data_IF_761808159706
#
_entry.id   IF_761808159706
#
_cell.length_a   1.000
_cell.length_b   1.000
_cell.length_c   1.000
_cell.angle_alpha   90.00
_cell.angle_beta   90.00
_cell.angle_gamma   90.00
#
_symmetry.space_group_name_H-M   'P 1'
#
loop_
_entity.id
_entity.type
_entity.pdbx_description
1 polymer ?
#
# COMPACT_ATOMS: atom_id res chain seq x y z
N UNK A 1 29.42 8.66 0.02
CA UNK A 1 28.87 8.14 -1.52
C UNK A 1 29.10 6.90 -1.91
N UNK A 2 30.59 6.08 -1.58
CA UNK A 2 30.45 4.73 -2.06
C UNK A 2 29.71 3.75 -1.80
N UNK A 3 29.01 3.84 -0.77
CA UNK A 3 27.47 2.93 -0.58
C UNK A 3 26.76 3.61 -1.41
N UNK A 4 26.40 4.48 -1.67
CA UNK A 4 25.44 4.60 -3.06
C UNK A 4 25.73 4.07 -4.43
N UNK A 5 27.35 4.29 -5.04
CA UNK A 5 27.47 4.15 -6.24
C UNK A 5 27.31 2.29 -6.16
N UNK A 6 27.78 1.68 -4.79
CA UNK A 6 28.32 0.46 -4.85
C UNK A 6 26.52 -0.47 -4.83
N UNK A 7 25.34 0.38 -4.12
CA UNK A 7 24.03 -0.45 -4.21
C UNK A 7 23.46 0.32 -5.24
N UNK A 8 23.55 1.33 -6.13
CA UNK A 8 23.10 1.32 -7.47
C UNK A 8 23.80 0.35 -8.86
N UNK A 9 24.97 -0.22 -8.16
CA UNK A 9 25.60 -0.76 -8.84
C UNK A 9 24.91 -2.40 -8.88
N UNK A 10 24.94 -2.76 -7.81
CA UNK A 10 24.69 -4.28 -7.11
C UNK A 10 23.05 -4.16 -7.44
N UNK A 11 22.63 -3.32 -7.06
CA UNK A 11 20.78 -3.30 -6.30
C UNK A 11 20.81 -3.78 -4.94
N UNK A 12 21.18 -4.26 -4.34
CA UNK A 12 21.27 -4.76 -2.93
C UNK A 12 22.56 -4.24 -2.04
N UNK A 13 22.43 -4.53 -0.76
CA UNK A 13 23.61 -4.28 0.20
C UNK A 13 23.29 -5.51 1.51
N UNK A 14 23.88 -6.06 2.21
CA UNK A 14 23.72 -6.84 3.42
C UNK A 14 23.39 -5.64 4.41
N UNK A 15 22.64 -6.37 5.29
CA UNK A 15 21.67 -5.87 6.30
C UNK A 15 22.76 -4.81 7.15
N UNK A 16 23.91 -5.19 7.35
CA UNK A 16 24.69 -4.15 7.90
C UNK A 16 24.57 -2.29 7.21
N UNK A 17 25.02 -2.90 6.12
CA UNK A 17 25.36 -1.53 5.37
C UNK A 17 23.86 -0.99 4.66
N UNK A 18 22.85 -1.22 4.90
CA UNK A 18 21.73 -0.56 4.74
C UNK A 18 21.29 0.44 5.70
N UNK A 19 22.04 0.13 7.05
CA UNK A 19 21.70 2.10 7.98
C UNK A 19 23.17 2.73 7.77
N UNK A 20 23.82 2.66 6.59
CA UNK A 20 24.94 3.81 6.06
C UNK A 20 24.27 4.11 4.96
N UNK A 21 23.60 3.68 3.96
CA UNK A 21 23.22 3.92 3.24
C UNK A 21 21.39 4.99 3.65
N UNK A 22 21.06 4.49 4.49
CA UNK A 22 19.39 5.17 5.29
C UNK A 22 19.94 5.98 5.76
N UNK A 23 20.60 6.81 6.32
CA UNK A 23 21.62 7.91 6.93
C UNK A 23 21.51 8.71 5.73
N UNK A 24 22.26 8.47 4.65
CA UNK A 24 22.12 9.63 3.46
C UNK A 24 20.44 10.46 2.76
N UNK A 25 19.64 9.98 3.83
CA UNK A 25 18.23 10.08 3.51
C UNK A 25 18.30 11.73 2.70
N UNK A 26 18.98 12.40 3.97
CA UNK A 26 18.83 14.03 3.40
C UNK A 26 20.24 14.60 3.30
N UNK A 27 21.18 13.81 2.65
CA UNK A 27 22.40 14.08 1.68
C UNK A 27 21.99 14.38 0.13
N UNK A 28 21.98 15.64 0.04
CA UNK A 28 21.54 15.95 -1.77
C UNK A 28 22.11 15.44 -2.97
N UNK A 29 23.10 15.01 -3.00
CA UNK A 29 23.57 13.85 -3.86
C UNK A 29 23.33 12.67 -3.56
N UNK A 30 23.21 11.94 -2.50
CA UNK A 30 22.70 10.73 -2.46
C UNK A 30 21.21 10.37 -2.92
N UNK A 31 20.46 11.65 -2.17
CA UNK A 31 19.00 11.36 -3.08
C UNK A 31 18.69 11.92 -4.55
N UNK A 32 19.50 13.25 -4.98
CA UNK A 32 19.65 13.20 -6.61
C UNK A 32 19.92 11.84 -7.43
N UNK A 33 21.20 11.33 -7.09
CA UNK A 33 21.57 10.04 -7.73
C UNK A 33 20.55 8.75 -7.59
N UNK A 34 19.94 8.45 -6.47
CA UNK A 34 18.88 7.46 -5.94
C UNK A 34 18.25 7.66 -6.81
N UNK A 35 17.29 9.00 -7.17
CA UNK A 35 16.11 9.17 -7.55
C UNK A 35 16.07 9.08 -9.24
N UNK A 36 17.22 9.63 -10.01
CA UNK A 36 18.06 9.34 -11.11
C UNK A 36 17.62 8.20 -11.81
N UNK A 37 18.72 7.86 -11.01
CA UNK A 37 18.68 5.82 -11.38
C UNK A 37 17.25 5.02 -10.81
N UNK A 38 16.58 5.49 -9.80
CA UNK A 38 15.13 5.08 -9.77
C UNK A 38 14.11 5.24 -10.40
N UNK A 39 14.55 6.38 -11.53
CA UNK A 39 13.46 6.94 -12.69
C UNK A 39 13.94 5.96 -13.79
N UNK A 40 15.06 6.39 -14.31
CA UNK A 40 15.85 5.38 -15.23
C UNK A 40 15.05 4.16 -14.93
N UNK A 41 15.03 3.29 -13.98
CA UNK A 41 14.45 2.22 -13.75
C UNK A 41 13.14 1.83 -13.79
N UNK A 42 12.29 2.98 -13.25
CA UNK A 42 11.22 3.28 -13.73
C UNK A 42 10.16 3.19 -14.92
N UNK A 43 10.88 3.51 -15.52
CA UNK A 43 10.98 4.49 -16.95
C UNK A 43 11.42 3.33 -17.95
N UNK A 44 12.49 2.22 -17.87
CA UNK A 44 12.46 0.90 -18.39
C UNK A 44 11.48 -0.24 -18.53
N UNK A 45 11.09 -0.27 -17.40
CA UNK A 45 9.76 -1.46 -17.13
C UNK A 45 8.48 -0.66 -17.24
N UNK A 46 8.19 0.19 -17.35
CA UNK A 46 6.50 1.17 -16.90
C UNK A 46 6.67 1.86 -18.27
N UNK A 47 7.49 2.84 -18.53
CA UNK A 47 7.58 3.78 -19.50
C UNK A 47 7.17 4.93 -18.18
N UNK A 48 6.37 5.75 -19.06
CA UNK A 48 5.89 6.60 -18.13
C UNK A 48 4.04 6.67 -17.57
N UNK A 49 3.65 5.33 -17.97
CA UNK A 49 2.44 4.82 -17.35
C UNK A 49 2.39 4.92 -15.62
N UNK A 50 1.32 5.58 -14.85
CA UNK A 50 0.73 5.47 -13.73
C UNK A 50 -0.55 4.78 -13.58
N UNK A 51 -0.69 3.96 -12.79
CA UNK A 51 -1.33 2.62 -13.03
C UNK A 51 -2.36 3.12 -11.78
N UNK A 52 -3.85 3.23 -12.17
CA UNK A 52 -4.80 3.38 -11.07
C UNK A 52 -5.40 1.98 -10.68
N UNK A 53 -5.68 2.23 -9.27
CA UNK A 53 -6.30 1.07 -8.61
C UNK A 53 -7.51 1.91 -7.74
N UNK A 54 -8.34 1.29 -7.87
CA UNK A 54 -9.55 1.95 -7.20
C UNK A 54 -10.41 1.49 -6.07
N UNK A 55 -10.19 2.19 -5.02
CA UNK A 55 -9.89 1.86 -3.51
C UNK A 55 -11.33 2.15 -3.33
N UNK A 56 -11.92 0.74 -2.80
CA UNK A 56 -12.99 0.39 -1.55
C UNK A 56 -13.08 0.21 -0.42
N UNK A 57 -13.13 1.15 0.11
CA UNK A 57 -13.17 1.16 1.75
C UNK A 57 -14.64 0.51 2.67
N UNK A 58 -14.63 -1.07 2.39
CA UNK A 58 -16.40 -1.56 2.36
C UNK A 58 -16.46 -1.68 3.84
N UNK A 59 -15.51 -1.59 4.75
CA UNK A 59 -16.03 -2.05 6.48
C UNK A 59 -14.81 -0.91 7.35
N UNK A 60 -15.22 -0.64 8.19
CA UNK A 60 -13.85 -0.25 9.12
C UNK A 60 -14.33 -0.81 10.55
N UNK A 61 -15.10 -1.72 10.67
CA UNK A 61 -15.12 -2.62 11.75
C UNK A 61 -13.61 -3.80 11.89
N UNK A 62 -12.57 -3.85 13.05
CA UNK A 62 -11.76 -4.63 12.73
C UNK A 62 -12.13 -5.43 14.53
N UNK A 63 -11.28 -6.25 13.95
CA UNK A 63 -11.26 -7.21 15.37
C UNK A 63 -9.87 -7.15 15.56
N UNK A 64 -8.63 -6.86 15.49
CA UNK A 64 -7.49 -6.20 15.40
C UNK A 64 -7.49 -5.05 16.78
N UNK A 65 -6.60 -4.62 17.33
CA UNK A 65 -6.39 -3.36 17.90
C UNK A 65 -4.95 -3.40 18.25
N UNK A 66 -4.72 -2.98 16.94
CA UNK A 66 -2.82 -2.29 16.60
C UNK A 66 -2.99 -1.06 17.31
N UNK A 67 -2.07 -0.78 17.67
CA UNK A 67 -1.74 1.02 18.76
C UNK A 67 -1.66 2.27 18.08
N UNK A 68 -1.73 1.86 16.77
CA UNK A 68 -1.52 3.10 15.77
C UNK A 68 -2.52 3.36 14.61
N UNK A 69 -3.74 2.46 14.43
CA UNK A 69 -4.60 2.67 13.77
C UNK A 69 -6.00 3.38 14.44
N UNK A 70 -6.23 3.98 13.52
CA UNK A 70 -7.56 4.79 14.26
C UNK A 70 -9.29 3.78 14.24
N UNK A 71 -8.87 2.79 13.16
CA UNK A 71 -10.26 1.44 13.56
C UNK A 71 -9.79 0.79 13.91
N UNK A 72 -9.15 0.49 14.96
CA UNK A 72 -8.84 -0.38 15.71
C UNK A 72 -10.34 -0.92 16.90
N UNK A 73 -10.04 -2.19 17.08
CA UNK A 73 -11.54 -2.68 17.81
C UNK A 73 -11.67 -2.01 19.21
N UNK A 74 -10.86 -1.83 20.18
CA UNK A 74 -11.24 -0.77 21.21
C UNK A 74 -11.61 0.75 21.14
N UNK A 75 -11.55 1.32 19.55
CA UNK A 75 -11.75 2.40 19.60
C UNK A 75 -13.25 2.86 19.22
N UNK A 76 -13.70 3.62 20.54
CA UNK A 76 -15.67 3.54 20.59
C UNK A 76 -15.96 4.74 19.93
N UNK A 77 -14.90 5.70 19.52
CA UNK A 77 -15.50 7.04 18.85
C UNK A 77 -15.41 6.59 17.65
N UNK A 78 -14.57 5.97 16.60
CA UNK A 78 -15.06 5.24 15.65
C UNK A 78 -16.44 5.06 14.94
N UNK A 79 -17.15 5.88 14.00
CA UNK A 79 -18.70 5.64 14.06
C UNK A 79 -18.24 4.64 12.81
N UNK A 80 -19.05 3.29 13.19
CA UNK A 80 -18.80 1.98 12.41
C UNK A 80 -19.61 1.95 11.08
N UNK A 81 -19.30 1.16 9.62
CA UNK A 81 -19.98 0.91 8.75
C UNK A 81 -19.71 -0.40 8.24
N UNK A 82 -20.20 -1.09 7.08
CA UNK A 82 -20.20 -1.86 6.05
C UNK A 82 -20.64 -1.47 5.07
N UNK A 83 -20.84 -1.46 3.94
CA UNK A 83 -20.86 -1.14 2.86
C UNK A 83 -22.03 -2.89 2.58
N UNK A 84 -22.81 -2.48 1.45
CA UNK A 84 -23.40 -3.54 1.36
C UNK A 84 -22.81 -4.23 0.04
N UNK A 85 -23.51 -5.76 -0.42
CA UNK A 85 -23.09 -6.14 -1.49
C UNK A 85 -23.26 -5.17 -3.06
N UNK A 86 -24.71 -4.63 -2.51
CA UNK A 86 -24.84 -3.76 -4.28
C UNK A 86 -24.39 -2.47 -3.83
N UNK A 87 -23.45 -1.74 -2.41
CA UNK A 87 -23.25 -0.77 -2.50
C UNK A 87 -21.74 -0.88 -3.20
N UNK A 88 -21.32 -1.78 -3.03
CA UNK A 88 -19.72 -2.47 -3.34
C UNK A 88 -19.63 -2.47 -4.99
N UNK A 89 -20.83 -3.56 -5.19
CA UNK A 89 -21.19 -3.70 -6.78
C UNK A 89 -21.17 -2.04 -7.86
N UNK A 90 -22.19 -1.41 -6.88
CA UNK A 90 -21.94 0.03 -7.31
C UNK A 90 -20.67 0.93 -7.50
N UNK A 91 -19.86 0.93 -6.64
CA UNK A 91 -18.72 1.40 -6.73
C UNK A 91 -17.55 1.01 -8.00
N UNK A 92 -17.99 -0.46 -7.95
CA UNK A 92 -17.21 -1.10 -9.24
C UNK A 92 -17.74 -0.71 -10.26
N UNK A 93 -18.79 -0.30 -10.82
CA UNK A 93 -19.80 0.32 -12.13
C UNK A 93 -19.26 1.72 -12.08
N UNK A 94 -19.40 2.44 -11.00
CA UNK A 94 -18.52 3.90 -11.42
C UNK A 94 -17.17 3.67 -11.77
N UNK A 95 -16.49 3.09 -11.06
CA UNK A 95 -15.13 2.74 -11.27
C UNK A 95 -14.88 2.88 -12.42
N UNK A 96 -15.38 1.32 -13.21
CA UNK A 96 -15.72 1.07 -14.19
C UNK A 96 -15.85 1.85 -15.47
N UNK A 97 -16.53 2.70 -15.27
CA UNK A 97 -17.21 3.53 -16.09
C UNK A 97 -15.62 4.93 -15.99
N UNK A 98 -15.37 4.65 -15.26
CA UNK A 98 -13.77 5.93 -14.95
C UNK A 98 -13.19 5.30 -15.76
N UNK A 99 -13.07 4.37 -16.13
CA UNK A 99 -11.62 3.60 -16.92
C UNK A 99 -11.16 2.42 -15.59
N UNK A 100 -11.75 2.70 -14.79
CA UNK A 100 -10.30 1.69 -13.90
C UNK A 100 -10.29 0.05 -14.29
N UNK A 101 -9.65 -0.28 -14.25
CA UNK A 101 -9.95 -1.68 -14.33
C UNK A 101 -8.70 -2.63 -13.04
N UNK A 102 -8.78 -2.01 -11.83
CA UNK A 102 -8.56 -2.72 -10.41
C UNK A 102 -9.58 -2.55 -9.62
N UNK A 103 -9.65 -3.08 -8.81
CA UNK A 103 -10.46 -2.65 -7.73
C UNK A 103 -9.83 -3.36 -6.91
N UNK A 104 -9.40 -2.59 -5.62
CA UNK A 104 -9.26 -2.99 -4.41
C UNK A 104 -10.15 -3.27 -2.99
N UNK A 105 -10.68 -4.01 -2.73
CA UNK A 105 -11.33 -4.21 -1.84
C UNK A 105 -10.68 -4.27 -0.52
N UNK A 106 -11.09 -2.87 0.52
CA UNK A 106 -10.29 -2.59 1.67
C UNK A 106 -10.94 -2.45 2.50
N UNK A 107 -10.66 -2.81 3.91
CA UNK A 107 -11.44 -3.29 5.44
C UNK A 107 -10.32 -3.12 6.44
N UNK A 108 -10.62 -3.05 7.54
CA UNK A 108 -10.50 -3.87 8.76
C UNK A 108 -10.73 -5.24 8.93
N UNK A 109 -9.86 -6.20 9.50
CA UNK A 109 -10.39 -7.66 9.62
C UNK A 109 -11.53 -7.81 10.67
N UNK A 110 -12.86 -7.74 9.66
CA UNK A 110 -14.22 -7.61 10.10
C UNK A 110 -14.60 -9.10 9.94
N UNK A 111 -15.17 -9.98 11.30
CA UNK A 111 -15.57 -11.21 11.08
C UNK A 111 -16.84 -11.51 10.19
N UNK A 112 -18.01 -10.46 9.98
CA UNK A 112 -19.11 -10.01 9.28
C UNK A 112 -18.98 -10.54 7.62
N UNK A 113 -17.61 -10.17 7.17
CA UNK A 113 -17.16 -10.32 5.96
C UNK A 113 -16.86 -11.92 6.18
N UNK A 114 -17.34 -13.18 6.60
CA UNK A 114 -17.00 -14.42 6.39
C UNK A 114 -16.59 -14.55 4.94
N UNK A 115 -15.95 -16.07 4.45
CA UNK A 115 -15.44 -16.95 3.46
C UNK A 115 -16.50 -16.49 2.27
N UNK A 116 -17.64 -17.12 2.81
CA UNK A 116 -18.97 -17.42 1.75
C UNK A 116 -19.52 -15.77 1.06
N UNK A 117 -19.49 -14.50 2.28
CA UNK A 117 -19.83 -13.44 1.82
C UNK A 117 -19.09 -12.66 0.95
N UNK A 118 -17.40 -13.42 1.14
CA UNK A 118 -16.17 -12.32 0.28
C UNK A 118 -16.61 -13.01 -0.81
N UNK A 119 -16.26 -14.88 -0.93
CA UNK A 119 -16.70 -15.40 -2.54
C UNK A 119 -17.54 -14.97 -2.84
N UNK A 120 -18.81 -14.59 -2.69
CA UNK A 120 -19.98 -14.08 -3.39
C UNK A 120 -19.98 -12.53 -4.25
N UNK A 121 -19.11 -11.57 -3.15
CA UNK A 121 -18.73 -10.56 -3.73
C UNK A 121 -17.81 -10.53 -4.97
N UNK A 122 -16.67 -11.07 -4.80
CA UNK A 122 -15.75 -11.58 -5.17
C UNK A 122 -15.95 -12.11 -6.77
N UNK A 123 -17.07 -13.02 -6.85
CA UNK A 123 -17.33 -13.73 -7.97
C UNK A 123 -18.44 -12.49 -9.14
N UNK A 124 -19.68 -11.76 -8.11
CA UNK A 124 -20.57 -10.96 -8.69
C UNK A 124 -19.44 -9.90 -9.16
N UNK A 125 -18.41 -9.43 -8.71
CA UNK A 125 -17.51 -8.52 -9.28
C UNK A 125 -16.61 -9.05 -10.87
N UNK A 126 -16.25 -10.40 -10.50
CA UNK A 126 -15.93 -11.11 -11.59
C UNK A 126 -16.52 -11.29 -12.92
N UNK A 127 -18.35 -11.65 -12.66
CA UNK A 127 -19.52 -11.85 -13.19
C UNK A 127 -19.21 -10.24 -14.27
N UNK A 128 -19.52 -9.15 -13.50
CA UNK A 128 -19.87 -8.17 -14.06
C UNK A 128 -18.34 -7.51 -15.00
N UNK A 129 -17.43 -7.50 -14.23
CA UNK A 129 -16.06 -6.71 -15.19
C UNK A 129 -15.12 -8.38 -14.99
N UNK A 130 -15.07 -8.76 -16.10
CA UNK A 130 -14.05 -10.23 -16.23
C UNK A 130 -12.90 -9.39 -16.50
N UNK A 131 -13.08 -8.32 -16.97
CA UNK A 131 -11.39 -7.59 -17.86
C UNK A 131 -10.95 -6.90 -16.63
N UNK A 132 -11.49 -6.70 -15.24
CA UNK A 132 -10.92 -5.94 -14.33
C UNK A 132 -10.02 -7.26 -13.18
N UNK A 133 -8.94 -6.37 -12.73
CA UNK A 133 -8.43 -7.24 -11.45
C UNK A 133 -8.79 -7.03 -9.86
N UNK A 134 -8.84 -7.88 -9.26
CA UNK A 134 -9.67 -7.85 -7.74
C UNK A 134 -8.09 -7.73 -6.98
N UNK A 135 -8.11 -7.10 -6.37
CA UNK A 135 -7.40 -7.32 -4.79
C UNK A 135 -7.81 -6.97 -3.30
N UNK A 136 -7.86 -7.55 -2.43
CA UNK A 136 -7.76 -7.88 -1.36
C UNK A 136 -6.53 -7.15 -0.69
N UNK A 137 -7.73 -6.51 0.43
CA UNK A 137 -6.48 -6.03 1.67
C UNK A 137 -7.16 -6.18 3.09
N UNK A 138 -8.03 -7.16 3.32
CA UNK A 138 -8.88 -7.56 4.06
C UNK A 138 -8.03 -8.43 5.69
N UNK A 139 -6.64 -7.57 6.12
CA UNK A 139 -5.72 -8.24 6.73
C UNK A 139 -5.66 -9.79 6.91
N UNK A 140 -5.21 -10.77 7.96
CA UNK A 140 -4.71 -12.03 7.83
C UNK A 140 -5.89 -12.90 8.01
N UNK A 141 -5.82 -14.37 7.24
CA UNK A 141 -6.79 -15.14 6.99
C UNK A 141 -5.99 -16.72 7.07
N UNK A 142 -6.59 -17.80 6.83
CA UNK A 142 -6.20 -18.92 6.80
C UNK A 142 -5.81 -19.58 5.49
N UNK A 143 -4.88 -20.04 4.85
CA UNK A 143 -4.44 -20.95 3.99
C UNK A 143 -5.72 -21.32 2.75
N UNK A 144 -6.96 -21.82 3.45
CA UNK A 144 -7.64 -22.15 3.36
C UNK A 144 -8.71 -21.29 2.63
N UNK A 145 -8.80 -20.10 3.25
CA UNK A 145 -9.80 -18.63 3.06
C UNK A 145 -8.90 -17.92 1.65
N UNK A 146 -7.72 -18.00 1.88
CA UNK A 146 -6.88 -17.26 0.78
C UNK A 146 -7.33 -18.25 -0.66
N UNK A 147 -7.32 -19.86 -0.24
CA UNK A 147 -7.53 -20.57 -1.70
C UNK A 147 -9.18 -20.48 -2.09
N UNK A 148 -9.92 -20.38 -1.64
CA UNK A 148 -11.53 -19.71 -1.96
C UNK A 148 -11.54 -18.42 -2.49
N UNK A 149 -10.63 -17.88 -1.88
CA UNK A 149 -10.72 -16.08 -2.75
C UNK A 149 -10.35 -15.97 -3.80
N UNK A 150 -8.90 -17.37 -4.16
CA UNK A 150 -8.46 -17.12 -5.44
C UNK A 150 -9.34 -17.84 -6.47
N UNK A 151 -9.80 -19.11 -5.96
CA UNK A 151 -10.71 -19.62 -6.70
C UNK A 151 -11.99 -18.84 -7.24
N UNK A 152 -12.54 -18.19 -6.51
CA UNK A 152 -13.47 -17.00 -6.47
C UNK A 152 -12.97 -15.83 -7.68
N UNK A 153 -11.99 -15.19 -7.93
CA UNK A 153 -11.41 -14.90 -8.86
C UNK A 153 -10.58 -13.80 -8.63
N UNK A 154 -9.85 -13.47 -7.32
CA UNK A 154 -9.40 -12.37 -6.51
C UNK A 154 -7.87 -12.91 -7.37
N UNK A 155 -7.80 -12.24 -8.42
CA UNK A 155 -5.93 -11.73 -8.57
C UNK A 155 -4.64 -11.51 -7.67
N UNK A 156 -4.70 -10.42 -6.42
CA UNK A 156 -3.94 -9.73 -5.66
C UNK A 156 -4.51 -9.92 -4.17
N UNK A 157 -3.60 -9.97 -3.66
CA UNK A 157 -3.64 -9.89 -2.01
C UNK A 157 -2.64 -8.74 -1.78
N UNK A 158 -3.11 -7.54 -0.77
CA UNK A 158 -2.07 -6.80 -0.32
C UNK A 158 -2.07 -6.74 1.63
N UNK A 159 -1.00 -7.78 1.76
CA UNK A 159 -1.37 -7.46 3.42
C UNK A 159 0.48 -6.97 3.52
N UNK A 160 0.39 -5.93 4.25
CA UNK A 160 1.45 -4.99 4.85
C UNK A 160 2.34 -5.85 6.03
N UNK A 161 3.44 -6.34 6.23
CA UNK A 161 3.97 -6.48 7.36
C UNK A 161 3.94 -5.55 8.42
N UNK A 162 4.44 -4.80 8.12
CA UNK A 162 4.19 -2.93 9.11
C UNK A 162 5.58 -2.71 9.45
N UNK A 163 6.46 -3.50 9.95
CA UNK A 163 8.02 -3.94 9.81
C UNK A 163 8.24 -5.54 10.22
N UNK A 164 9.41 -5.43 9.58
CA UNK A 164 10.24 -7.16 9.68
C UNK A 164 10.76 -7.18 11.18
N UNK A 165 11.12 -6.53 11.92
CA UNK A 165 11.82 -6.50 12.78
C UNK A 165 10.06 -6.70 14.19
N UNK A 166 10.91 -8.36 14.69
CA UNK A 166 9.81 -8.77 15.57
C UNK A 166 9.73 -7.86 16.90
N UNK A 167 10.54 -7.38 18.11
CA UNK A 167 10.62 -6.03 18.74
C UNK A 167 9.59 -5.09 18.75
N UNK A 168 10.41 -4.72 17.55
CA UNK A 168 9.07 -3.45 17.28
C UNK A 168 7.76 -3.87 16.60
N UNK A 169 7.64 -5.48 15.71
CA UNK A 169 6.14 -5.30 15.83
C UNK A 169 5.37 -5.48 16.79
N UNK A 170 6.12 -6.17 18.43
CA UNK A 170 5.25 -6.10 19.39
C UNK A 170 4.71 -4.83 20.12
N UNK A 171 5.89 -3.79 19.54
CA UNK A 171 5.72 -2.14 20.00
C UNK A 171 4.73 -1.60 19.52
N UNK A 172 4.69 -2.00 18.08
CA UNK A 172 2.99 -1.43 17.82
C UNK A 172 2.03 -2.04 17.75
N UNK A 173 1.98 -3.74 18.44
CA UNK A 173 0.86 -4.84 18.01
C UNK A 173 0.81 -4.84 19.68
N UNK A 174 -0.72 -5.87 19.81
CA UNK A 174 -1.44 -6.15 20.92
C UNK A 174 -0.58 -8.00 21.04
N UNK A 175 -0.35 -8.33 22.02
CA UNK A 175 0.71 -9.35 22.19
C UNK A 175 -0.23 -11.26 21.36
N UNK A 176 -1.54 -10.69 21.21
CA UNK A 176 -1.97 -11.37 20.31
C UNK A 176 -1.98 -11.79 19.23
N UNK A 177 -1.18 -10.44 18.22
CA UNK A 177 -0.95 -10.71 16.99
C UNK A 177 1.16 -10.93 16.95
N UNK A 178 0.93 -12.21 15.75
CA UNK A 178 2.62 -12.20 15.51
C UNK A 178 3.27 -11.90 13.90
N UNK A 179 4.02 -11.70 14.02
CA UNK A 179 5.25 -11.28 13.19
C UNK A 179 5.06 -12.40 12.50
N UNK A 180 5.42 -13.47 12.87
CA UNK A 180 5.63 -14.79 12.07
C UNK A 180 4.60 -14.87 11.51
N UNK A 181 3.31 -15.13 11.77
CA UNK A 181 2.20 -15.60 11.10
C UNK A 181 1.59 -14.14 10.30
N UNK A 182 1.79 -13.15 10.69
CA UNK A 182 2.04 -12.04 9.68
C UNK A 182 2.78 -12.76 8.09
N UNK A 183 4.38 -12.51 8.59
CA UNK A 183 4.72 -13.57 7.32
C UNK A 183 4.77 -14.50 6.49
N UNK A 184 4.28 -15.60 7.47
CA UNK A 184 4.00 -17.00 6.51
C UNK A 184 2.70 -16.39 5.66
N UNK A 185 1.69 -15.73 6.32
CA UNK A 185 0.19 -15.66 5.65
C UNK A 185 0.65 -14.55 4.40
N UNK A 186 1.91 -14.46 4.21
CA UNK A 186 2.28 -13.82 3.12
C UNK A 186 3.10 -14.73 1.70
N UNK A 187 3.93 -15.75 2.24
CA UNK A 187 3.96 -17.09 1.67
C UNK A 187 3.54 -17.46 1.62
N UNK A 188 1.79 -17.61 2.48
CA UNK A 188 0.84 -18.89 1.85
C UNK A 188 0.36 -17.43 0.27
N UNK A 189 -0.22 -16.58 0.84
CA UNK A 189 -0.31 -15.92 -0.75
C UNK A 189 0.57 -16.21 -1.80
N UNK A 190 1.49 -16.03 -1.50
CA UNK A 190 2.30 -16.48 -2.94
C UNK A 190 2.36 -18.12 -3.21
N UNK A 191 2.31 -18.58 -2.25
CA UNK A 191 2.45 -20.01 -2.86
C UNK A 191 1.16 -20.37 -3.38
N UNK A 192 -0.13 -19.60 -3.07
CA UNK A 192 -1.45 -19.69 -4.08
C UNK A 192 -1.13 -18.81 -5.83
N UNK A 193 -0.32 -18.63 -5.43
CA UNK A 193 -0.69 -17.71 -6.84
C UNK A 193 -1.20 -16.52 -6.90
N UNK A 194 -1.05 -15.84 -6.17
CA UNK A 194 -1.47 -14.02 -5.65
C UNK A 194 -0.23 -13.15 -6.54
N UNK A 195 -0.83 -11.90 -6.72
CA UNK A 195 0.56 -11.11 -6.78
C UNK A 195 0.20 -10.51 -5.72
N UNK A 196 1.02 -10.75 -5.08
CA UNK A 196 1.60 -10.32 -3.65
C UNK A 196 1.74 -9.00 -3.27
N UNK A 197 1.40 -8.21 -1.94
CA UNK A 197 1.96 -6.78 -2.20
C UNK A 197 2.21 -6.24 -0.40
N UNK A 198 3.46 -6.44 -0.28
CA UNK A 198 4.12 -6.31 0.96
C UNK A 198 4.51 -4.83 1.37
N UNK A 199 4.92 -4.62 2.72
CA UNK A 199 5.06 -3.09 3.09
C UNK A 199 4.53 -3.00 4.68
N UNK A 200 5.65 -1.56 4.69
CA UNK A 200 5.96 -1.20 5.81
C UNK A 200 5.44 0.51 6.50
N UNK A 201 5.20 0.86 7.37
CA UNK A 201 4.97 2.27 8.00
C UNK A 201 6.77 2.90 7.79
N UNK A 202 6.89 3.96 7.72
CA UNK A 202 8.13 5.21 7.47
C UNK A 202 7.70 6.00 8.78
N UNK A 203 9.43 6.10 9.86
CA UNK A 203 9.11 6.62 10.99
C UNK A 203 7.74 6.18 12.27
N UNK A 204 7.61 5.03 12.17
CA UNK A 204 6.74 4.63 12.93
C UNK A 204 7.10 4.84 14.42
N UNK A 205 6.68 4.89 15.41
CA UNK A 205 7.44 5.06 17.05
C UNK A 205 7.96 3.99 17.08
N UNK A 206 9.32 4.46 17.43
CA UNK A 206 9.96 3.25 18.26
C UNK A 206 11.30 3.14 16.81
N UNK A 207 10.82 3.16 15.62
CA UNK A 207 11.34 2.48 14.30
C UNK A 207 12.93 3.89 14.18
N UNK A 208 13.74 2.50 14.11
CA UNK A 208 15.33 2.63 13.92
C UNK A 208 16.08 2.46 12.07
N UNK A 209 16.91 3.05 11.74
CA UNK A 209 17.87 2.49 10.50
C UNK A 209 17.69 1.20 10.57
N UNK A 210 18.04 0.63 11.52
CA UNK A 210 18.47 -0.96 11.31
C UNK A 210 17.07 -1.51 11.28
N UNK A 211 15.93 -0.96 11.95
CA UNK A 211 14.59 -1.90 11.47
C UNK A 211 14.04 -1.81 9.82
N UNK A 212 14.70 -0.80 9.24
CA UNK A 212 14.16 -0.15 8.05
C UNK A 212 15.35 -1.14 7.04
N UNK A 213 16.33 -1.46 7.61
CA UNK A 213 17.47 -2.30 7.05
C UNK A 213 16.60 -3.96 6.78
N UNK A 214 16.34 -4.11 7.66
CA UNK A 214 15.32 -5.64 8.18
C UNK A 214 14.26 -6.01 7.01
N UNK A 215 13.46 -4.77 7.00
CA UNK A 215 11.79 -4.50 5.84
C UNK A 215 13.06 -4.66 4.61
N UNK A 216 13.84 -4.19 4.38
CA UNK A 216 14.28 -4.22 3.24
C UNK A 216 14.68 -5.51 2.54
N UNK A 217 15.60 -5.78 3.71
CA UNK A 217 16.43 -7.80 3.19
C UNK A 217 14.83 -8.40 3.48
N UNK A 218 13.99 -8.18 4.07
CA UNK A 218 12.35 -8.95 4.00
C UNK A 218 12.06 -8.75 2.62
N UNK A 219 11.64 -8.01 1.88
CA UNK A 219 11.35 -7.29 1.07
C UNK A 219 12.32 -8.35 -0.18
N UNK A 220 13.44 -8.19 0.10
CA UNK A 220 14.36 -8.47 -0.82
C UNK A 220 13.93 -10.29 -1.10
N UNK A 221 13.83 -10.75 -0.10
CA UNK A 221 14.02 -12.40 0.23
C UNK A 221 12.46 -12.82 -0.11
N UNK A 222 11.34 -12.00 0.19
CA UNK A 222 9.61 -11.99 -0.32
C UNK A 222 9.50 -11.80 -2.04
N UNK A 223 10.28 -10.87 -2.41
CA UNK A 223 9.83 -10.35 -3.77
C UNK A 223 8.76 -10.41 -3.79
N UNK A 224 8.11 -9.48 -3.72
CA UNK A 224 6.52 -8.86 -3.91
C UNK A 224 6.80 -8.44 -5.11
N UNK A 225 5.07 -8.53 -5.95
CA UNK A 225 4.82 -8.34 -6.86
C UNK A 225 4.25 -6.20 -6.39
N UNK A 226 4.46 -6.20 -5.45
CA UNK A 226 4.07 -4.59 -5.14
C UNK A 226 4.25 -4.31 -3.52
N UNK A 227 4.65 -3.15 -3.34
CA UNK A 227 5.23 -2.77 -1.96
C UNK A 227 4.84 -1.60 -1.86
N UNK A 228 3.72 -1.48 -0.88
CA UNK A 228 3.29 -0.39 0.11
C UNK A 228 3.87 0.28 0.77
N UNK A 229 4.67 1.58 0.70
CA UNK A 229 4.77 2.65 1.72
C UNK A 229 4.65 3.36 1.82
N UNK A 230 4.12 3.85 3.01
CA UNK A 230 3.80 5.26 3.49
C UNK A 230 4.00 5.58 4.66
N UNK A 231 4.84 7.42 5.46
CA UNK A 231 4.86 7.34 6.21
C UNK A 231 4.02 7.88 7.26
N UNK A 232 4.49 7.32 8.38
CA UNK A 232 3.49 6.78 9.59
C UNK A 232 2.05 8.57 9.62
N UNK A 233 1.16 8.10 10.37
CA UNK A 233 0.33 9.64 10.55
C UNK A 233 -0.28 9.21 11.60
N UNK A 234 0.02 10.05 12.60
CA UNK A 234 -0.79 9.39 14.12
C UNK A 234 -2.37 9.22 14.15
N UNK A 235 -2.94 9.38 15.05
CA UNK A 235 -4.50 9.01 15.15
C UNK A 235 -4.89 9.68 16.47
N UNK A 236 -5.61 10.44 16.86
CA UNK A 236 -6.27 10.94 18.09
C UNK A 236 -6.84 10.22 18.91
N UNK A 237 -7.02 8.95 18.66
CA UNK A 237 -7.21 7.88 19.60
C UNK A 237 -6.98 6.74 19.46
N UNK A 238 -5.19 6.88 19.52
CA UNK A 238 -4.59 5.83 19.36
C UNK A 238 -3.49 5.93 20.45
N UNK A 239 -2.71 4.90 21.17
CA UNK A 239 -1.72 4.71 21.55
C UNK A 239 -0.50 5.94 21.67
N UNK A 240 -0.46 5.99 19.83
CA UNK A 240 0.96 7.26 19.34
C UNK A 240 0.49 8.51 19.30
N UNK A 241 -1.05 8.54 19.61
CA UNK A 241 -1.13 9.96 19.45
C UNK A 241 -0.87 11.22 19.36
N UNK A 242 0.35 11.12 20.37
CA UNK A 242 1.14 12.16 20.31
C UNK A 242 2.42 12.34 19.54
N UNK A 243 2.65 11.36 18.86
CA UNK A 243 3.62 10.95 18.39
C UNK A 243 3.64 11.28 16.86
N UNK A 244 5.33 11.68 16.48
CA UNK A 244 5.36 12.78 15.40
C UNK A 244 5.33 11.71 14.16
N UNK A 245 4.66 12.62 13.01
CA UNK A 245 3.94 11.89 12.02
C UNK A 245 5.94 11.61 11.35
N UNK A 246 5.85 10.51 10.40
CA UNK A 246 6.89 9.93 9.82
C UNK A 246 7.52 10.70 8.82
N UNK A 247 8.52 10.85 7.96
CA UNK A 247 9.00 11.71 7.34
C UNK A 247 8.74 11.73 5.84
N UNK A 248 8.41 12.32 5.39
CA UNK A 248 8.51 12.65 3.62
C UNK A 248 9.35 12.35 2.78
N UNK A 249 10.68 12.95 3.52
CA UNK A 249 11.74 12.72 2.53
C UNK A 249 12.04 11.11 3.04
N UNK A 250 12.58 10.89 3.88
CA UNK A 250 12.46 9.50 3.90
C UNK A 250 11.95 8.28 3.42
N UNK A 251 10.26 8.68 3.22
CA UNK A 251 9.93 8.05 2.62
C UNK A 251 9.64 7.94 1.06
N UNK A 252 10.07 9.47 0.68
CA UNK A 252 10.82 9.53 -1.16
C UNK A 252 11.77 8.78 -1.15
N UNK A 253 13.21 8.88 -0.69
CA UNK A 253 14.17 8.04 -0.46
C UNK A 253 13.97 6.49 -0.45
N UNK A 254 13.36 5.99 0.69
CA UNK A 254 13.10 4.56 0.44
C UNK A 254 12.16 3.79 -0.87
N UNK A 255 11.34 4.72 -1.38
CA UNK A 255 10.45 4.96 -2.64
C UNK A 255 11.83 4.44 -4.07
N UNK A 256 13.29 5.46 -3.40
CA UNK A 256 13.93 5.34 -4.52
C UNK A 256 14.74 3.98 -4.58
N UNK A 257 15.28 3.51 -2.96
CA UNK A 257 15.87 2.14 -2.78
C UNK A 257 15.16 0.93 -3.20
N UNK A 258 13.86 0.88 -2.76
CA UNK A 258 12.78 0.08 -3.13
C UNK A 258 13.15 -0.18 -4.83
N UNK A 259 12.89 0.60 -5.24
CA UNK A 259 12.71 0.62 -6.91
C UNK A 259 14.25 0.40 -7.73
N UNK A 260 14.85 0.39 -7.57
CA UNK A 260 16.32 -0.06 -7.09
C UNK A 260 16.51 -1.64 -6.97
N UNK A 261 16.15 -1.51 -6.05
CA UNK A 261 16.40 -3.09 -5.28
C UNK A 261 15.43 -4.16 -6.07
N UNK A 262 13.88 -3.66 -6.35
CA UNK A 262 13.13 -4.22 -6.92
C UNK A 262 12.51 -3.96 -8.31
N UNK A 263 13.14 -3.98 -9.07
CA UNK A 263 13.30 -3.29 -10.69
C UNK A 263 11.51 -3.19 -10.73
N UNK A 264 11.07 -4.26 -10.96
CA UNK A 264 9.92 -4.91 -11.91
C UNK A 264 8.37 -4.50 -11.07
N UNK A 265 8.71 -4.44 -9.06
CA UNK A 265 7.27 -3.79 -8.25
C UNK A 265 6.84 -2.56 -8.59
N UNK A 266 5.64 -2.96 -8.53
CA UNK A 266 4.34 -2.18 -8.12
C UNK A 266 4.60 -1.66 -6.85
N UNK A 267 4.74 0.19 -7.05
CA UNK A 267 5.55 0.92 -6.20
C UNK A 267 4.25 2.20 -5.89
N UNK A 268 2.96 2.14 -4.97
CA UNK A 268 2.13 3.27 -4.68
C UNK A 268 2.84 4.28 -4.57
N UNK A 269 2.45 5.81 -4.77
CA UNK A 269 2.29 6.92 -4.08
C UNK A 269 1.14 7.16 -3.55
N UNK A 270 1.00 6.80 -1.84
CA UNK A 270 0.36 6.38 -1.53
C UNK A 270 -0.37 7.85 -0.44
N UNK A 271 -1.88 7.91 -0.05
CA UNK A 271 -2.69 8.65 0.20
C UNK A 271 -1.95 9.86 1.64
N UNK A 272 -1.03 8.96 2.41
CA UNK A 272 -0.58 9.45 3.52
C UNK A 272 0.58 10.26 2.95
N UNK A 273 1.28 10.12 2.11
CA UNK A 273 2.33 10.58 1.74
C UNK A 273 1.71 12.11 1.19
N UNK A 274 0.44 12.36 0.40
CA UNK A 274 -0.15 13.31 -0.18
C UNK A 274 -0.72 13.76 1.26
N UNK A 275 -1.24 13.49 2.34
CA UNK A 275 -1.71 13.87 3.43
C UNK A 275 -0.39 15.03 3.94
N UNK A 276 1.00 14.66 4.50
CA UNK A 276 1.74 15.17 5.08
C UNK A 276 2.39 16.55 3.96
N UNK A 277 2.35 15.88 2.80
CA UNK A 277 2.80 17.23 1.52
C UNK A 277 1.98 17.01 0.07
N UNK A 278 1.57 18.44 -0.06
CA UNK A 278 0.61 18.48 -0.81
C UNK A 278 0.88 18.04 -2.22
N UNK A 279 2.46 18.14 -2.60
CA UNK A 279 2.72 17.67 -3.95
C UNK A 279 3.48 16.33 -3.34
N UNK A 280 3.40 15.69 -2.54
CA UNK A 280 3.67 14.16 -1.44
C UNK A 280 3.99 13.12 -3.06
N UNK A 281 2.82 13.19 -3.82
CA UNK A 281 2.33 11.85 -5.09
C UNK A 281 3.47 12.29 -6.24
N UNK A 282 3.01 13.33 -6.46
CA UNK A 282 4.04 13.84 -7.38
C UNK A 282 5.21 13.95 -7.47
N UNK A 283 6.02 13.67 -6.28
CA UNK A 283 7.47 13.64 -5.50
C UNK A 283 7.59 12.08 -5.85
N UNK A 284 6.56 11.11 -5.27
CA UNK A 284 6.47 10.32 -5.04
C UNK A 284 6.60 9.13 -6.49
N UNK A 285 5.57 9.83 -7.48
CA UNK A 285 6.36 10.18 -8.92
C UNK A 285 7.38 10.02 -9.83
N UNK A 286 8.13 10.96 -8.93
CA UNK A 286 9.75 11.23 -9.29
C UNK A 286 10.87 10.58 -8.79
N UNK A 287 10.32 9.52 -7.98
CA UNK A 287 11.17 8.88 -6.92
C UNK A 287 10.99 7.24 -6.94
N UNK A 288 10.07 7.19 -8.49
CA UNK A 288 10.13 5.69 -8.80
C UNK A 288 9.07 4.97 -8.33
N UNK A 289 7.80 5.48 -7.70
CA UNK A 289 6.50 5.16 -7.78
C UNK A 289 5.50 5.40 -8.77
N UNK A 290 4.99 4.18 -9.15
CA UNK A 290 4.30 4.45 -10.44
C UNK A 290 2.48 3.50 -10.78
N UNK A 291 2.24 3.65 -9.54
CA UNK A 291 0.98 2.78 -8.65
C UNK A 291 -0.48 4.68 -8.06
N UNK A 292 -1.49 4.50 -8.06
CA UNK A 292 -2.24 5.55 -7.17
C UNK A 292 -3.56 4.67 -7.18
N UNK A 293 -4.07 4.93 -5.89
CA UNK A 293 -5.26 4.56 -5.67
C UNK A 293 -6.49 5.48 -5.12
N UNK A 294 -7.36 6.18 -5.95
CA UNK A 294 -7.95 6.77 -5.99
C UNK A 294 -9.32 5.73 -4.90
N UNK A 295 -10.30 6.74 -4.17
CA UNK A 295 -11.16 6.19 -3.48
C UNK A 295 -12.14 6.24 -4.37
N UNK A 296 -12.62 4.63 -4.44
CA UNK A 296 -14.32 4.57 -4.72
C UNK A 296 -15.56 4.54 -3.84
N UNK A 297 -14.93 4.56 -2.48
CA UNK A 297 -16.33 4.47 -1.92
C UNK A 297 -17.11 5.34 -1.80
N UNK A 298 -18.53 5.58 -1.18
CA UNK A 298 -19.58 5.93 -1.00
C UNK A 298 -18.83 7.47 -0.32
N UNK A 299 -19.15 8.97 -1.01
CA UNK A 299 -18.54 9.95 0.02
C UNK A 299 -18.89 10.24 1.55
N UNK A 300 -20.26 9.65 1.60
CA UNK A 300 -20.84 9.70 3.10
C UNK A 300 -19.87 8.82 3.89
N UNK A 301 -19.03 7.69 3.43
CA UNK A 301 -18.26 6.84 4.67
C UNK A 301 -17.22 6.99 4.53
N UNK A 302 -16.49 7.74 3.67
CA UNK A 302 -14.98 8.03 3.26
C UNK A 302 -14.17 8.44 4.65
N UNK A 303 -14.93 9.31 5.24
CA UNK A 303 -14.80 10.51 6.38
C UNK A 303 -14.76 9.05 7.64
N UNK A 304 -15.44 7.86 7.67
CA UNK A 304 -15.41 7.01 8.86
C UNK A 304 -13.85 6.11 8.43
N UNK A 305 -13.86 5.47 7.55
CA UNK A 305 -12.73 4.96 7.25
C UNK A 305 -11.13 5.66 7.56
N UNK A 306 -10.99 6.31 8.71
CA UNK A 306 -10.01 7.12 9.85
C UNK A 306 -9.12 6.37 9.96
N UNK A 307 -7.94 5.48 8.99
CA UNK A 307 -6.25 5.29 9.72
C UNK A 307 -5.92 5.72 10.23
N UNK A 308 -6.07 7.42 10.09
CA UNK A 308 -4.97 8.41 10.78
C UNK A 308 -5.52 9.85 10.44
N UNK A 309 -4.95 10.68 11.74
CA UNK A 309 -5.51 11.99 11.17
C UNK A 309 -5.76 12.90 9.80
N UNK A 310 -6.62 13.82 9.95
CA UNK A 310 -6.23 14.93 8.71
C UNK A 310 -6.19 14.10 7.07
N UNK A 311 -6.74 12.46 6.66
CA UNK A 311 -6.45 11.84 5.92
C UNK A 311 -7.35 12.57 4.70
N UNK A 312 -6.38 12.61 3.25
CA UNK A 312 -7.52 13.77 1.91
C UNK A 312 -7.92 13.42 1.09
N UNK A 313 -8.75 13.66 0.04
CA UNK A 313 -9.64 12.73 -0.73
C UNK A 313 -10.51 12.13 0.05
N UNK A 314 -11.14 12.99 1.13
CA UNK A 314 -12.57 12.22 1.91
C UNK A 314 -13.70 12.85 1.27
N UNK A 315 -13.69 13.90 0.28
CA UNK A 315 -14.88 14.94 0.06
C UNK A 315 -15.69 14.94 -1.18
N UNK A 316 -14.62 14.43 -2.70
CA UNK A 316 -14.98 14.62 -3.72
C UNK A 316 -15.19 13.40 -4.23
N UNK A 317 -16.14 13.63 -5.26
CA UNK A 317 -16.78 12.92 -5.89
C UNK A 317 -15.55 12.09 -7.11
N UNK A 318 -15.50 10.60 -7.21
CA UNK A 318 -14.68 10.04 -7.89
C UNK A 318 -14.47 10.12 -9.51
N UNK A 319 -14.83 11.06 -10.00
CA UNK A 319 -14.88 11.62 -11.31
C UNK A 319 -14.42 13.19 -11.46
N UNK A 320 -14.26 13.94 -10.45
CA UNK A 320 -13.14 15.23 -10.39
C UNK A 320 -12.17 15.04 -9.24
N UNK A 321 -12.20 13.42 -8.42
CA UNK A 321 -10.40 13.36 -8.10
C UNK A 321 -9.85 12.41 -8.85
N UNK A 322 -10.70 11.90 -9.77
CA UNK A 322 -9.64 11.34 -11.49
C UNK A 322 -8.74 12.75 -12.02
N UNK A 323 -10.12 13.50 -12.42
CA UNK A 323 -9.23 14.73 -13.36
C UNK A 323 -8.60 15.54 -12.63
N UNK A 324 -8.39 15.59 -11.65
CA UNK A 324 -7.88 16.29 -10.82
C UNK A 324 -6.22 15.62 -10.80
N UNK A 325 -6.37 14.08 -10.57
CA UNK A 325 -4.65 13.26 -10.20
C UNK A 325 -4.56 13.19 -11.57
N UNK A 326 -4.88 13.26 -12.96
CA UNK A 326 -5.00 13.14 -14.10
C UNK A 326 -4.14 14.41 -14.32
N UNK A 327 -4.51 15.65 -13.94
CA UNK A 327 -3.61 16.91 -14.38
C UNK A 327 -2.14 16.79 -13.26
N UNK A 328 -2.38 15.86 -12.14
CA UNK A 328 -0.95 16.13 -11.22
C UNK A 328 -0.51 15.25 -11.72
N UNK A 329 -0.50 14.05 -12.42
CA UNK A 329 0.30 13.00 -12.88
C UNK A 329 0.93 13.53 -14.41
N UNK A 330 0.60 14.32 -14.64
CA UNK A 330 0.89 14.94 -16.55
C UNK A 330 1.49 16.43 -15.76
N UNK A 331 1.94 16.72 -14.81
CA UNK A 331 2.38 18.03 -14.60
C UNK A 331 3.94 17.56 -13.79
N UNK A 332 4.47 16.34 -13.76
CA UNK A 332 5.92 15.70 -13.75
C UNK A 332 5.85 14.69 -14.78
N UNK A 333 5.18 14.79 -16.17
CA UNK A 333 5.58 14.21 -17.34
C UNK A 333 5.39 12.40 -17.32
N UNK A 334 3.89 12.10 -16.33
CA UNK A 334 3.64 10.86 -16.68
C UNK A 334 1.85 11.08 -17.08
N UNK A 335 1.57 9.60 -17.71
CA UNK A 335 0.61 9.70 -17.83
C UNK A 335 -0.38 8.60 -17.15
N UNK A 336 -1.74 8.64 -16.73
CA UNK A 336 -2.65 7.98 -16.64
C UNK A 336 -3.04 7.20 -17.57
N UNK A 337 -2.83 5.51 -17.13
CA UNK A 337 -3.64 4.27 -18.18
C UNK A 337 -4.91 3.80 -17.71
N UNK A 338 -5.33 3.43 -18.97
CA UNK A 338 -6.68 2.83 -18.39
C UNK A 338 -6.17 0.84 -18.39
N UNK A 339 -5.45 0.13 -17.60
CA UNK A 339 -5.08 -1.05 -17.92
C UNK A 339 -5.42 -1.44 -16.04
N UNK A 340 -4.87 -3.15 -16.43
CA UNK A 340 -5.14 -3.75 -15.19
C UNK A 340 -3.60 -3.65 -14.31
N UNK A 341 -3.12 -3.19 -14.60
CA UNK A 341 -1.40 -2.71 -14.00
C UNK A 341 -1.34 -4.19 -13.34
N UNK A 342 -1.25 -5.24 -13.80
CA UNK A 342 -0.36 -6.60 -13.48
C UNK A 342 1.03 -6.19 -13.39
N UNK A 343 1.34 -6.69 -12.61
CA UNK A 343 3.09 -7.02 -12.55
C UNK A 343 3.72 -7.58 -13.88
N UNK A 344 4.66 -6.69 -14.23
CA UNK A 344 5.54 -7.46 -15.43
C UNK A 344 6.65 -9.06 -14.49
N UNK A 345 6.40 -9.00 -13.52
CA UNK A 345 6.70 -10.44 -12.94
C UNK A 345 6.19 -11.37 -13.05
N UNK A 346 5.00 -10.96 -13.67
CA UNK A 346 3.51 -12.24 -14.03
C UNK A 346 3.46 -12.93 -15.48
N UNK A 347 4.28 -12.61 -16.42
CA UNK A 347 4.77 -12.57 -17.84
C UNK A 347 5.48 -13.53 -17.92
#
# INVERSE_FOLDING_TARGET
MEIVEKFIKEGQLTKEEYPELLRLYQDVDAVRLLREEAVRIQKKYFGNKIYTRGLIEFTNYCRNDCYYCGIRRSNKNAIRYRLTKEEILKCCENGYELGFRTFVLQGGEDPWFNDDRMVDIIQSIKQGYPDCAITLSIGEKSKESYQKFKEAGADRYLLRHETANEEHYRYLHPENLSLTNRKQCLYDLKDLGYQIGAGFMVGAPGQTMEHLAEDLVFLKELNPHMVGIGPFIPHHDTKFAEEPAGSVDLTLFLLSVIRIMLPQVLLPATTALGTLDPRGREKGFQAGANVVMPNLSPVKNRKQYELYDNKICTGEEAAECRGCLSRRVESVGYEIVTDRGDSPMMA
#
